data_IF_390825958703
#
_entry.id   IF_390825958703
#
_cell.length_a   1.000
_cell.length_b   1.000
_cell.length_c   1.000
_cell.angle_alpha   90.00
_cell.angle_beta   90.00
_cell.angle_gamma   90.00
#
_symmetry.space_group_name_H-M   'P 1'
#
loop_
_entity.id
_entity.type
_entity.pdbx_description
1 polymer ?
#
# COMPACT_ATOMS: atom_id res chain seq x y z
N UNK A 1 16.30 5.34 -31.51
CA UNK A 1 15.08 4.88 -30.54
C UNK A 1 15.44 5.58 -29.01
N UNK A 2 14.74 6.33 -28.64
CA UNK A 2 15.16 7.15 -27.46
C UNK A 2 14.36 6.00 -26.15
N UNK A 3 15.13 5.84 -25.52
CA UNK A 3 14.81 5.04 -23.87
C UNK A 3 13.71 5.58 -23.30
N UNK A 4 12.80 4.85 -23.09
CA UNK A 4 11.26 5.43 -22.03
C UNK A 4 11.91 5.52 -20.78
N UNK A 5 12.62 6.67 -20.17
CA UNK A 5 12.87 6.80 -18.79
C UNK A 5 11.75 6.69 -17.75
N UNK A 6 11.23 5.60 -17.17
CA UNK A 6 10.89 5.19 -15.65
C UNK A 6 9.53 5.22 -15.56
N UNK A 7 8.64 4.70 -16.35
CA UNK A 7 6.99 4.58 -15.76
C UNK A 7 7.85 4.24 -14.18
N UNK A 8 7.28 5.17 -13.13
CA UNK A 8 7.74 4.35 -11.65
C UNK A 8 6.59 3.29 -11.73
N UNK A 9 7.71 2.37 -11.55
CA UNK A 9 6.99 0.68 -10.70
C UNK A 9 5.90 1.39 -10.13
N UNK A 10 4.65 1.25 -10.04
CA UNK A 10 3.53 1.24 -8.60
C UNK A 10 3.80 -0.17 -8.11
N UNK A 11 3.90 -0.43 -6.61
CA UNK A 11 4.30 -1.22 -5.88
C UNK A 11 2.59 -1.73 -5.66
N UNK A 12 2.14 -2.96 -6.57
CA UNK A 12 0.99 -3.74 -6.80
C UNK A 12 0.86 -4.45 -4.74
N UNK A 13 1.52 -4.75 -4.40
CA UNK A 13 1.32 -4.88 -2.96
C UNK A 13 0.32 -3.90 -1.98
N UNK A 14 0.40 -2.53 -2.65
CA UNK A 14 -0.50 -1.50 -1.49
C UNK A 14 -1.55 -2.17 -1.75
N UNK A 15 -2.11 -2.08 -2.97
CA UNK A 15 -3.52 -2.81 -3.31
C UNK A 15 -4.05 -3.60 -2.42
N UNK A 16 -3.37 -5.01 -2.22
CA UNK A 16 -3.20 -6.07 -1.58
C UNK A 16 -3.48 -5.39 -0.15
N UNK A 17 -2.65 -4.61 0.80
CA UNK A 17 -2.68 -3.98 2.00
C UNK A 17 -3.89 -3.67 2.13
N UNK A 18 -4.23 -2.20 1.35
CA UNK A 18 -5.46 -1.80 1.40
C UNK A 18 -7.10 -2.48 1.43
N UNK A 19 -7.09 -3.72 0.39
CA UNK A 19 -8.27 -4.38 0.76
C UNK A 19 -7.74 -5.23 1.89
N UNK A 20 -7.38 -5.73 2.18
CA UNK A 20 -6.80 -6.15 3.28
C UNK A 20 -7.55 -5.38 4.88
N UNK A 21 -6.62 -4.39 4.78
CA UNK A 21 -7.47 -3.00 5.76
C UNK A 21 -9.19 -3.00 5.97
N UNK A 22 -9.34 -2.56 4.72
CA UNK A 22 -10.92 -2.66 4.53
C UNK A 22 -11.93 -3.40 4.87
N UNK A 23 -11.47 -4.72 4.62
CA UNK A 23 -11.81 -6.05 4.96
C UNK A 23 -11.89 -6.22 6.46
N UNK A 24 -10.86 -6.13 6.57
CA UNK A 24 -10.59 -6.04 8.32
C UNK A 24 -10.87 -5.10 9.21
N UNK A 25 -11.10 -4.38 8.74
CA UNK A 25 -11.95 -3.07 9.24
C UNK A 25 -10.30 -2.43 10.96
N UNK A 26 -9.15 -3.00 10.88
CA UNK A 26 -8.46 -2.53 11.83
C UNK A 26 -7.04 -3.34 10.78
N UNK A 27 -6.17 -2.47 11.19
CA UNK A 27 -4.56 -2.45 10.91
C UNK A 27 -3.78 -3.34 11.57
N UNK A 28 -4.02 -3.63 12.89
CA UNK A 28 -3.40 -4.93 13.78
C UNK A 28 -4.05 -5.96 12.84
N UNK A 29 -5.09 -6.39 12.57
CA UNK A 29 -5.46 -7.01 12.16
C UNK A 29 -5.11 -7.55 10.42
N UNK A 30 -5.46 -7.07 9.66
CA UNK A 30 -4.34 -6.67 8.35
C UNK A 30 -3.00 -7.14 8.83
N UNK A 31 -2.67 -6.57 9.72
CA UNK A 31 -0.87 -7.27 9.54
C UNK A 31 -0.73 -8.53 10.08
N UNK A 32 -1.62 -8.93 11.30
CA UNK A 32 -1.75 -10.35 11.18
C UNK A 32 -1.80 -11.27 9.86
N UNK A 33 -2.93 -11.10 9.41
CA UNK A 33 -3.55 -11.74 8.03
C UNK A 33 -2.73 -11.75 7.32
N UNK A 34 -1.57 -11.07 6.60
CA UNK A 34 -0.43 -10.19 6.16
C UNK A 34 0.90 -10.93 6.71
N UNK A 35 0.86 -11.24 7.73
CA UNK A 35 1.96 -12.13 7.98
C UNK A 35 3.06 -10.57 8.55
N UNK A 36 2.91 -9.28 8.74
CA UNK A 36 3.91 -8.23 9.00
C UNK A 36 3.28 -7.06 10.51
N UNK A 37 4.20 -6.49 10.33
CA UNK A 37 3.93 -5.96 11.34
C UNK A 37 2.80 -4.26 11.34
N UNK A 38 2.07 -4.06 12.25
CA UNK A 38 1.25 -3.24 12.15
C UNK A 38 1.68 -1.47 11.37
N UNK A 39 3.14 -1.44 11.74
CA UNK A 39 4.03 0.06 11.31
C UNK A 39 4.17 -0.09 9.53
N UNK A 40 3.96 -1.51 9.10
CA UNK A 40 4.38 -1.91 7.79
C UNK A 40 3.39 -1.91 7.15
N UNK A 41 1.67 -1.83 7.85
CA UNK A 41 0.96 -1.14 7.52
C UNK A 41 0.46 0.16 7.13
N UNK A 42 0.79 0.89 8.04
CA UNK A 42 0.16 2.24 8.10
C UNK A 42 1.24 2.99 6.81
N UNK A 43 2.83 1.95 7.12
CA UNK A 43 3.64 3.02 5.85
C UNK A 43 3.09 2.41 4.44
N UNK A 44 2.60 1.10 4.23
CA UNK A 44 2.15 0.68 3.13
C UNK A 44 0.80 1.83 2.58
N UNK A 45 0.01 1.91 3.57
CA UNK A 45 -1.34 3.36 3.47
C UNK A 45 -0.88 4.38 3.15
N UNK A 46 0.14 4.89 3.67
CA UNK A 46 1.26 6.42 3.59
C UNK A 46 1.29 6.28 2.33
N UNK A 47 2.34 5.26 1.55
CA UNK A 47 2.88 4.92 0.04
C UNK A 47 1.17 4.97 -0.47
N UNK A 48 -0.01 4.55 -0.03
CA UNK A 48 -0.82 4.62 -1.41
C UNK A 48 -1.64 5.71 -1.25
N UNK A 49 -1.88 6.63 -0.58
CA UNK A 49 -2.16 7.41 -0.27
C UNK A 49 -1.34 9.20 -1.14
N UNK A 50 0.27 8.77 -0.86
CA UNK A 50 1.00 9.59 -1.79
C UNK A 50 1.11 9.67 -3.36
N UNK A 51 0.37 8.33 -3.99
CA UNK A 51 0.61 7.88 -5.36
C UNK A 51 -0.77 8.22 -5.44
N UNK A 52 -1.66 8.72 -4.98
CA UNK A 52 -3.24 9.43 -5.08
C UNK A 52 -3.40 10.54 -4.71
N UNK A 53 -1.87 11.42 -5.23
CA UNK A 53 -1.87 12.96 -4.30
C UNK A 53 -2.82 13.82 -3.61
N UNK A 54 -3.35 12.85 -3.10
CA UNK A 54 -4.75 13.35 -1.89
C UNK A 54 -4.27 12.28 -0.91
N UNK A 55 -4.54 13.48 0.47
CA UNK A 55 -4.14 13.11 1.98
C UNK A 55 -5.77 12.18 1.91
N UNK A 56 -6.07 10.86 2.71
CA UNK A 56 -7.25 10.48 3.17
C UNK A 56 -6.95 10.68 4.22
#
# INVERSE_FOLDING_TARGET
MRPIKNAKKIDYNLIKVFDTVITEGNATRAARKLDVTPAAISQALLRLQNLYGEEL
#
